data_IF_509308143792
#
_entry.id   IF_509308143792
#
_cell.length_a   1.000
_cell.length_b   1.000
_cell.length_c   1.000
_cell.angle_alpha   90.00
_cell.angle_beta   90.00
_cell.angle_gamma   90.00
#
_symmetry.space_group_name_H-M   'P 1'
#
loop_
_entity.id
_entity.type
_entity.pdbx_description
1 polymer ?
#
# COMPACT_ATOMS: atom_id res chain seq x y z
N UNK A 1 -5.18 -11.73 -18.58
CA UNK A 1 -3.92 -11.50 -19.37
C UNK A 1 -2.76 -11.24 -17.99
N UNK A 2 -1.82 -12.19 -17.73
CA UNK A 2 -0.72 -11.82 -16.85
C UNK A 2 0.13 -10.55 -17.94
N UNK A 3 0.96 -9.88 -17.30
CA UNK A 3 1.85 -8.54 -17.62
C UNK A 3 3.44 -8.73 -18.45
N UNK A 4 3.47 -9.96 -17.65
CA UNK A 4 4.68 -10.85 -18.33
C UNK A 4 4.50 -11.61 -19.46
N UNK A 5 3.51 -12.17 -19.69
CA UNK A 5 3.16 -12.91 -20.75
C UNK A 5 3.24 -12.24 -22.35
N UNK A 6 2.12 -10.89 -21.93
CA UNK A 6 1.87 -9.82 -23.14
C UNK A 6 3.79 -9.42 -23.31
N UNK A 7 4.48 -8.89 -22.60
CA UNK A 7 5.66 -8.38 -22.77
C UNK A 7 6.80 -9.11 -23.20
N UNK A 8 6.58 -10.66 -22.86
CA UNK A 8 7.16 -11.38 -23.66
C UNK A 8 7.26 -11.66 -25.14
N UNK A 9 6.10 -11.89 -25.57
CA UNK A 9 5.65 -11.58 -27.34
C UNK A 9 5.63 -10.22 -28.05
N UNK A 10 5.71 -9.36 -27.15
CA UNK A 10 6.11 -8.34 -27.92
C UNK A 10 7.61 -7.33 -27.84
N UNK A 11 8.32 -8.13 -27.25
CA UNK A 11 9.46 -7.70 -27.41
C UNK A 11 10.37 -6.83 -28.23
N UNK A 12 10.58 -5.30 -27.97
CA UNK A 12 11.12 -3.97 -28.61
C UNK A 12 10.00 -3.58 -29.94
N UNK A 13 8.69 -4.05 -29.34
CA UNK A 13 7.88 -3.72 -30.86
C UNK A 13 6.49 -3.09 -30.09
N UNK A 14 6.64 -2.67 -28.71
CA UNK A 14 5.30 -2.21 -27.80
C UNK A 14 5.58 -0.99 -26.75
N UNK A 15 5.66 0.18 -26.55
CA UNK A 15 5.08 0.80 -25.53
C UNK A 15 3.96 0.25 -24.44
N UNK A 16 4.05 -0.03 -23.35
CA UNK A 16 2.82 -0.43 -22.32
C UNK A 16 2.66 0.69 -21.76
N UNK A 17 1.40 1.00 -21.79
CA UNK A 17 0.88 2.03 -21.27
C UNK A 17 -0.17 0.85 -20.08
N UNK A 18 -0.04 1.46 -18.64
CA UNK A 18 -0.41 0.98 -18.11
C UNK A 18 -1.84 1.56 -17.33
N UNK A 19 -2.79 0.92 -17.38
CA UNK A 19 -4.31 1.29 -16.65
C UNK A 19 -4.97 0.70 -15.16
N UNK A 20 -4.49 1.70 -14.49
CA UNK A 20 -5.14 1.59 -13.01
C UNK A 20 -6.65 2.00 -12.79
N UNK A 21 -7.63 1.60 -11.99
CA UNK A 21 -8.64 1.82 -11.55
C UNK A 21 -8.41 3.57 -11.57
N UNK A 22 -9.38 4.18 -11.12
CA UNK A 22 -9.88 5.59 -11.02
C UNK A 22 -8.63 6.03 -9.69
N UNK A 23 -8.20 6.76 -10.20
CA UNK A 23 -7.63 7.52 -9.59
C UNK A 23 -8.81 8.38 -8.10
N UNK A 24 -8.37 8.55 -6.96
CA UNK A 24 -9.04 9.40 -6.00
C UNK A 24 -9.32 10.65 -6.46
N UNK A 25 -8.90 11.54 -7.89
CA UNK A 25 -8.77 12.74 -8.30
C UNK A 25 -9.85 12.69 -9.50
N UNK A 26 -10.11 11.48 -10.34
CA UNK A 26 -10.78 11.32 -11.27
C UNK A 26 -12.23 11.08 -10.26
N UNK A 27 -12.00 10.25 -8.92
CA UNK A 27 -13.67 9.66 -8.78
C UNK A 27 -13.88 10.80 -8.07
N UNK A 28 -13.28 11.65 -7.36
CA UNK A 28 -14.14 13.11 -6.50
C UNK A 28 -14.40 13.93 -7.58
N UNK A 29 -13.71 14.01 -8.76
CA UNK A 29 -14.38 14.84 -10.23
C UNK A 29 -15.77 14.36 -10.36
N UNK A 30 -16.13 12.74 -10.76
CA UNK A 30 -16.99 12.18 -11.09
C UNK A 30 -18.09 12.68 -9.74
N UNK A 31 -18.13 12.43 -8.79
CA UNK A 31 -18.96 12.13 -7.58
C UNK A 31 -19.58 13.54 -6.79
N UNK A 32 -18.09 15.06 -7.57
CA UNK A 32 -18.98 16.12 -7.26
C UNK A 32 -19.15 16.24 -5.65
N UNK A 33 -18.80 15.91 -4.92
CA UNK A 33 -19.00 15.86 -3.03
C UNK A 33 -17.91 16.60 -2.82
N UNK A 34 -18.26 16.52 -1.70
CA UNK A 34 -16.80 17.37 -0.62
C UNK A 34 -15.90 16.64 -0.81
N UNK A 35 -14.92 16.72 -1.06
CA UNK A 35 -13.52 16.11 -1.11
C UNK A 35 -13.12 15.16 -0.04
N UNK A 36 -13.93 14.95 1.51
CA UNK A 36 -13.33 14.53 2.49
C UNK A 36 -14.37 13.40 2.62
N UNK A 37 -15.74 13.64 2.30
CA UNK A 37 -17.12 12.69 2.00
C UNK A 37 -16.43 11.34 0.77
N UNK A 38 -16.29 11.84 -0.37
CA UNK A 38 -15.75 11.41 -1.45
C UNK A 38 -14.52 10.05 -1.27
N UNK A 39 -13.84 11.08 -0.31
CA UNK A 39 -12.12 9.89 -0.19
C UNK A 39 -13.31 9.24 1.03
N UNK A 40 -13.74 8.99 1.85
CA UNK A 40 -14.14 7.96 2.74
C UNK A 40 -15.21 6.26 1.73
N UNK A 41 -16.01 7.67 1.31
CA UNK A 41 -16.40 6.54 0.32
C UNK A 41 -15.49 5.83 -0.70
N UNK A 42 -14.38 6.77 -1.20
CA UNK A 42 -13.49 6.01 -2.11
C UNK A 42 -12.48 4.79 -1.48
N UNK A 43 -12.01 5.47 -0.05
CA UNK A 43 -11.62 4.51 1.05
C UNK A 43 -12.30 2.99 1.07
N UNK A 44 -13.48 2.91 1.18
CA UNK A 44 -14.54 1.80 1.24
C UNK A 44 -14.29 0.63 -0.13
N UNK A 45 -14.75 1.64 -1.67
CA UNK A 45 -14.69 1.06 -1.91
C UNK A 45 -14.23 1.40 -3.24
N UNK A 46 -12.99 1.84 -3.48
CA UNK A 46 -12.32 1.96 -4.29
C UNK A 46 -12.54 3.06 -5.56
N UNK A 47 -12.38 2.69 -6.70
CA UNK A 47 -12.11 3.26 -7.75
C UNK A 47 -12.36 2.33 -9.46
N UNK A 48 -12.49 0.85 -9.12
CA UNK A 48 -12.85 0.14 -9.74
C UNK A 48 -14.30 0.78 -11.22
N UNK A 49 -14.25 1.10 -12.24
CA UNK A 49 -15.58 2.00 -13.04
C UNK A 49 -16.54 1.27 -12.36
N UNK A 50 -16.79 0.12 -12.89
CA UNK A 50 -17.79 -0.87 -12.76
C UNK A 50 -18.60 -0.40 -11.61
N UNK A 51 -18.00 -0.24 -10.41
CA UNK A 51 -18.00 -0.34 -8.85
C UNK A 51 -18.45 1.49 -8.68
N UNK A 52 -18.06 2.26 -9.04
CA UNK A 52 -18.25 3.77 -9.35
C UNK A 52 -19.45 3.87 -9.67
N UNK A 53 -19.79 3.34 -10.64
CA UNK A 53 -21.10 3.30 -11.42
C UNK A 53 -22.43 2.87 -11.01
N UNK A 54 -21.98 2.03 -9.83
CA UNK A 54 -23.15 0.93 -9.26
C UNK A 54 -24.01 1.70 -7.99
N UNK A 55 -25.29 0.97 -7.90
CA UNK A 55 -25.66 1.64 -6.91
C UNK A 55 -25.30 1.00 -5.77
N UNK A 56 -25.67 1.80 -4.57
CA UNK A 56 -24.34 1.84 -2.88
C UNK A 56 -24.65 -0.04 -2.73
N UNK A 57 -26.16 -0.28 -2.77
CA UNK A 57 -26.40 -1.78 -2.19
C UNK A 57 -25.80 -2.80 -3.57
N UNK A 58 -25.12 -2.59 -4.12
CA UNK A 58 -24.46 -3.37 -5.25
C UNK A 58 -23.25 -3.69 -5.43
N UNK A 59 -22.42 -2.43 -4.95
CA UNK A 59 -20.91 -2.31 -4.71
C UNK A 59 -20.29 -3.38 -4.20
N UNK A 60 -20.39 -4.00 -2.98
CA UNK A 60 -20.25 -4.94 -1.93
C UNK A 60 -20.43 -6.24 -3.06
N UNK A 61 -21.36 -6.74 -3.74
CA UNK A 61 -21.31 -7.49 -4.67
C UNK A 61 -20.33 -7.63 -5.86
N UNK A 62 -20.18 -6.69 -6.28
CA UNK A 62 -19.76 -6.45 -7.94
C UNK A 62 -18.45 -6.46 -7.51
N UNK A 63 -17.65 -5.94 -6.20
CA UNK A 63 -16.38 -6.13 -5.74
C UNK A 63 -15.68 -7.19 -5.45
N UNK A 64 -16.79 -8.58 -4.72
CA UNK A 64 -16.80 -9.78 -4.33
C UNK A 64 -16.64 -10.43 -6.05
N UNK A 65 -17.32 -9.98 -6.39
CA UNK A 65 -17.78 -11.14 -8.23
C UNK A 65 -16.36 -10.38 -8.94
N UNK A 66 -15.96 -9.12 -9.14
CA UNK A 66 -14.60 -9.19 -9.62
C UNK A 66 -13.56 -9.50 -9.15
N UNK A 67 -13.15 -9.79 -8.17
CA UNK A 67 -12.28 -10.19 -6.79
C UNK A 67 -12.21 -11.78 -7.22
N UNK A 68 -13.41 -13.01 -7.31
CA UNK A 68 -13.53 -13.98 -7.34
C UNK A 68 -13.25 -14.54 -9.00
N UNK A 69 -14.01 -13.74 -10.05
CA UNK A 69 -13.96 -13.70 -11.54
C UNK A 69 -13.18 -13.76 -12.47
N UNK A 70 -12.27 -12.52 -12.27
CA UNK A 70 -11.61 -11.80 -13.06
C UNK A 70 -10.03 -11.87 -12.38
N UNK A 71 -9.40 -11.68 -11.20
CA UNK A 71 -8.31 -12.25 -10.48
C UNK A 71 -8.11 -13.34 -10.19
N UNK A 72 -9.54 -14.23 -9.08
CA UNK A 72 -8.92 -15.56 -9.04
C UNK A 72 -9.00 -16.61 -9.79
N UNK A 73 -10.00 -16.54 -11.13
CA UNK A 73 -10.09 -17.38 -11.72
C UNK A 73 -8.98 -17.57 -13.17
N UNK A 74 -9.01 -16.21 -13.63
CA UNK A 74 -7.60 -16.14 -14.38
C UNK A 74 -6.39 -16.73 -13.75
N UNK A 75 -5.84 -16.09 -12.57
CA UNK A 75 -4.54 -16.57 -12.14
C UNK A 75 -4.58 -18.39 -11.54
N UNK A 76 -5.77 -18.68 -11.29
CA UNK A 76 -5.97 -20.12 -11.57
C UNK A 76 -5.53 -21.15 -12.76
N UNK A 77 -6.20 -20.15 -13.74
CA UNK A 77 -6.54 -20.94 -15.13
C UNK A 77 -5.13 -21.11 -16.07
N UNK A 78 -4.77 -19.16 -15.92
CA UNK A 78 -3.47 -19.10 -16.67
C UNK A 78 -1.87 -20.38 -16.17
N UNK A 79 -2.35 -20.48 -14.93
CA UNK A 79 -0.78 -21.00 -14.16
C UNK A 79 -1.12 -22.32 -14.19
N UNK A 80 -2.31 -22.97 -14.13
CA UNK A 80 -2.91 -24.55 -13.93
C UNK A 80 -2.80 -24.64 -12.67
N UNK A 81 -2.81 -23.74 -11.66
CA UNK A 81 -2.77 -24.64 -10.16
C UNK A 81 -3.63 -25.68 -9.52
N UNK A 82 -3.12 -25.98 -8.90
CA UNK A 82 -3.85 -27.33 -8.19
C UNK A 82 -4.14 -27.04 -6.70
N UNK A 83 -3.54 -25.66 -6.06
CA UNK A 83 -3.66 -25.68 -4.57
C UNK A 83 -4.35 -24.45 -4.53
N UNK A 84 -5.69 -24.23 -4.36
CA UNK A 84 -6.41 -23.29 -4.42
C UNK A 84 -6.64 -22.58 -3.08
N UNK A 85 -6.66 -23.84 -2.58
CA UNK A 85 -7.00 -23.18 -0.65
C UNK A 85 -5.44 -22.28 -0.29
N UNK A 86 -4.63 -22.16 -0.80
CA UNK A 86 -3.25 -21.69 -0.76
C UNK A 86 -3.21 -20.52 -0.81
N UNK A 87 -3.82 -20.27 -2.46
CA UNK A 87 -3.95 -19.19 -3.01
C UNK A 87 -4.70 -18.01 -2.32
N UNK A 88 -5.96 -18.64 -2.12
CA UNK A 88 -6.91 -17.97 -1.49
C UNK A 88 -6.79 -17.57 -0.06
N UNK A 89 -5.71 -18.61 1.17
CA UNK A 89 -5.47 -18.51 2.25
C UNK A 89 -4.16 -17.21 2.07
N UNK A 90 -3.60 -17.04 1.26
CA UNK A 90 -2.37 -16.37 1.08
C UNK A 90 -2.68 -14.57 0.54
N UNK A 91 -3.61 -15.06 -0.18
CA UNK A 91 -4.39 -13.66 -0.54
C UNK A 91 -5.06 -12.73 0.41
N UNK A 92 -5.83 -14.04 1.38
CA UNK A 92 -6.54 -13.13 2.69
C UNK A 92 -5.30 -12.87 4.22
N UNK A 93 -4.25 -12.85 4.17
CA UNK A 93 -2.99 -12.90 4.52
C UNK A 93 -2.35 -11.54 4.36
N UNK A 94 -2.77 -11.36 2.74
CA UNK A 94 -1.76 -10.07 2.21
C UNK A 94 -2.33 -8.91 2.59
N UNK A 95 -4.34 -9.25 2.37
CA UNK A 95 -5.19 -8.21 2.60
C UNK A 95 -5.27 -7.88 3.76
N UNK A 96 -5.17 -8.36 4.98
CA UNK A 96 -4.83 -8.17 6.18
C UNK A 96 -4.07 -7.70 6.73
N UNK A 97 -2.87 -7.97 6.36
CA UNK A 97 -1.50 -7.35 6.47
C UNK A 97 -0.65 -6.41 5.50
N UNK A 98 -1.92 -5.71 4.85
CA UNK A 98 -1.58 -4.91 4.30
C UNK A 98 -1.03 -3.42 4.52
N UNK A 99 0.01 -2.67 3.88
CA UNK A 99 0.81 -1.84 4.91
C UNK A 99 1.94 -3.03 5.42
N UNK A 100 1.71 -3.73 5.96
CA UNK A 100 2.57 -4.51 6.60
C UNK A 100 3.77 -5.01 5.83
N UNK A 101 4.89 -5.39 6.88
CA UNK A 101 6.45 -5.71 6.23
C UNK A 101 6.24 -7.34 5.84
N UNK A 102 5.90 -7.77 5.05
CA UNK A 102 5.81 -9.50 4.52
C UNK A 102 6.97 -10.31 4.95
N UNK A 103 7.00 -11.08 5.63
CA UNK A 103 7.95 -12.08 5.94
C UNK A 103 8.10 -13.23 5.10
N UNK A 104 7.87 -13.95 3.99
CA UNK A 104 7.59 -15.27 3.58
C UNK A 104 8.15 -16.33 4.26
N UNK A 105 8.95 -16.64 4.92
CA UNK A 105 9.35 -17.44 5.95
C UNK A 105 8.28 -17.50 6.90
N UNK A 106 8.35 -16.67 7.69
CA UNK A 106 7.06 -16.47 8.71
C UNK A 106 5.75 -16.93 8.14
N UNK A 107 5.28 -16.89 6.81
CA UNK A 107 4.02 -17.06 6.15
C UNK A 107 3.66 -17.94 6.60
N UNK A 108 5.30 -19.01 5.82
CA UNK A 108 5.20 -20.59 5.29
C UNK A 108 5.58 -21.40 6.68
N UNK A 109 5.97 -20.93 7.99
CA UNK A 109 5.52 -21.30 9.59
C UNK A 109 4.34 -21.05 10.00
N UNK A 110 3.57 -20.39 9.01
CA UNK A 110 2.31 -20.44 9.99
C UNK A 110 1.09 -21.16 8.62
N UNK A 111 1.46 -21.54 7.54
CA UNK A 111 0.78 -22.68 7.16
C UNK A 111 1.23 -24.23 7.63
N UNK A 112 2.48 -24.38 8.14
CA UNK A 112 2.91 -25.23 8.62
C UNK A 112 2.10 -25.24 9.91
N UNK A 113 1.88 -24.73 11.37
CA UNK A 113 1.43 -24.88 12.14
C UNK A 113 0.01 -24.83 12.30
N UNK A 114 -1.29 -23.87 11.25
CA UNK A 114 -2.09 -24.24 11.33
C UNK A 114 -3.26 -25.32 10.54
N UNK A 115 -2.64 -25.28 9.09
CA UNK A 115 -2.67 -26.32 8.72
C UNK A 115 -2.21 -27.98 8.18
N UNK A 116 -1.12 -28.17 9.01
CA UNK A 116 -0.16 -29.23 9.15
C UNK A 116 0.39 -29.44 7.56
N UNK A 117 0.30 -28.62 6.69
CA UNK A 117 0.71 -28.42 5.20
C UNK A 117 2.14 -27.70 5.29
N UNK A 118 2.82 -28.54 4.44
CA UNK A 118 4.42 -27.48 4.29
C UNK A 118 4.19 -27.07 2.99
N UNK A 119 4.11 -25.41 3.19
CA UNK A 119 4.42 -24.57 2.08
C UNK A 119 5.70 -24.09 1.87
N UNK A 120 6.61 -24.42 0.74
CA UNK A 120 7.82 -24.09 0.61
C UNK A 120 8.05 -22.18 0.39
N UNK A 121 8.67 -21.22 0.76
CA UNK A 121 8.81 -20.33 0.53
C UNK A 121 8.64 -19.49 -0.74
N UNK A 122 9.86 -20.76 -1.54
CA UNK A 122 10.03 -20.33 -3.15
C UNK A 122 8.04 -20.53 -3.85
N UNK A 123 7.48 -21.11 -3.13
CA UNK A 123 6.40 -21.39 -3.64
C UNK A 123 5.44 -20.63 -3.40
N UNK A 124 5.28 -19.80 -2.15
CA UNK A 124 4.26 -18.19 -1.59
C UNK A 124 5.51 -17.25 -2.37
N UNK A 125 6.55 -17.24 -2.65
CA UNK A 125 7.24 -16.04 -3.40
C UNK A 125 6.45 -16.31 -4.72
N UNK A 126 6.32 -17.34 -5.58
CA UNK A 126 5.76 -17.48 -6.76
C UNK A 126 4.81 -17.16 -6.69
N UNK A 127 3.35 -17.01 -5.76
CA UNK A 127 2.06 -16.79 -5.57
C UNK A 127 2.22 -15.49 -5.53
N UNK A 128 2.93 -14.61 -4.74
CA UNK A 128 3.01 -13.20 -5.04
C UNK A 128 3.61 -12.63 -5.83
N UNK A 129 4.36 -13.08 -6.83
CA UNK A 129 4.40 -13.08 -8.50
C UNK A 129 3.27 -12.81 -9.06
N UNK A 130 2.88 -13.86 -8.82
CA UNK A 130 1.13 -13.90 -9.46
C UNK A 130 0.21 -12.85 -9.51
N UNK A 131 -0.10 -12.29 -8.03
CA UNK A 131 -0.67 -11.51 -7.53
C UNK A 131 -0.21 -10.17 -8.65
N UNK A 132 1.18 -9.82 -8.34
CA UNK A 132 1.71 -8.51 -9.02
C UNK A 132 1.36 -8.49 -10.40
N UNK A 133 2.01 -9.78 -11.31
CA UNK A 133 1.23 -10.15 -12.43
C UNK A 133 0.24 -10.03 -13.12
N UNK A 134 -0.89 -10.25 -12.19
CA UNK A 134 -2.11 -10.09 -12.71
C UNK A 134 -2.50 -8.47 -12.30
N UNK A 135 -2.02 -7.55 -11.41
CA UNK A 135 -2.39 -6.33 -11.21
C UNK A 135 -3.63 -6.34 -10.20
N UNK A 136 -3.04 -7.58 -9.12
CA UNK A 136 -4.04 -7.31 -8.05
C UNK A 136 -3.25 -6.86 -7.10
N UNK A 137 -1.91 -6.71 -6.81
CA UNK A 137 -1.01 -6.41 -5.83
C UNK A 137 0.32 -5.51 -6.29
N UNK A 138 0.58 -4.56 -5.45
CA UNK A 138 2.08 -4.25 -6.17
C UNK A 138 3.01 -4.08 -4.33
N UNK A 139 4.41 -4.49 -4.88
CA UNK A 139 5.13 -4.68 -3.95
C UNK A 139 6.27 -3.43 -4.00
N UNK A 140 6.32 -3.03 -2.34
CA UNK A 140 7.07 -1.92 -2.22
C UNK A 140 9.15 -2.28 -1.34
N UNK A 141 9.43 -2.10 -1.77
CA UNK A 141 10.57 -2.10 -1.22
C UNK A 141 11.21 -1.69 -0.46
N UNK A 142 12.24 -2.15 0.57
CA UNK A 142 12.72 -1.19 2.19
C UNK A 142 13.83 0.03 1.57
N UNK A 143 14.02 0.63 2.00
CA UNK A 143 15.18 1.49 1.54
C UNK A 143 15.68 2.24 2.64
N UNK A 144 17.31 2.22 3.05
CA UNK A 144 17.89 2.55 4.21
C UNK A 144 17.99 3.94 4.01
N UNK A 145 17.19 5.18 4.40
CA UNK A 145 17.57 6.24 4.57
C UNK A 145 18.57 7.11 4.36
N UNK A 146 19.41 6.29 5.54
CA UNK A 146 20.98 6.73 6.16
C UNK A 146 22.22 6.10 5.11
N UNK A 147 21.93 4.86 5.00
CA UNK A 147 22.69 4.65 3.94
C UNK A 147 22.89 4.62 2.33
N UNK A 148 21.64 5.19 2.45
CA UNK A 148 20.96 5.25 0.58
C UNK A 148 20.78 4.00 -0.47
N UNK A 149 20.44 2.80 0.47
CA UNK A 149 20.55 1.47 -0.03
C UNK A 149 19.49 0.95 0.17
N UNK A 150 18.82 -0.11 -0.85
CA UNK A 150 17.56 -1.15 -0.68
C UNK A 150 17.95 -2.00 0.21
N UNK A 151 16.79 -2.48 0.85
CA UNK A 151 17.50 -3.69 2.19
C UNK A 151 16.52 -4.75 1.61
N UNK A 152 17.43 -5.68 1.78
CA UNK A 152 15.89 -7.11 2.38
C UNK A 152 15.54 -7.55 1.31
N UNK A 153 14.93 -8.84 1.63
CA UNK A 153 13.81 -9.22 0.71
C UNK A 153 12.44 -8.77 1.17
N UNK A 154 12.39 -8.82 2.53
CA UNK A 154 10.79 -8.25 2.97
C UNK A 154 10.52 -6.75 2.48
N UNK A 155 9.12 -7.24 2.18
CA UNK A 155 8.39 -6.17 0.92
C UNK A 155 7.32 -5.65 2.06
N UNK A 156 6.55 -4.38 1.78
CA UNK A 156 5.16 -4.43 1.86
C UNK A 156 4.44 -4.82 0.75
N UNK A 157 3.30 -5.04 1.03
CA UNK A 157 1.99 -5.03 -0.62
C UNK A 157 0.98 -4.31 -0.37
N UNK A 158 1.13 -3.36 -1.49
CA UNK A 158 -0.26 -2.99 -1.36
C UNK A 158 -1.69 -3.27 -2.69
N UNK A 159 -3.19 -3.44 -2.13
CA UNK A 159 -4.02 -3.71 -3.39
C UNK A 159 -3.96 -2.28 -4.28
N UNK A 160 -4.20 -3.21 -5.34
CA UNK A 160 -4.46 -1.89 -6.63
C UNK A 160 -5.50 -1.41 -6.46
N UNK A 161 -6.29 -1.29 -6.03
CA UNK A 161 -7.60 -0.74 -5.40
C UNK A 161 -8.07 -1.36 -3.72
N UNK A 162 -8.20 0.33 -3.13
CA UNK A 162 -8.72 -0.44 -1.81
C UNK A 162 -10.09 -1.16 -1.39
N UNK A 163 -11.36 -1.54 -2.76
CA UNK A 163 -12.16 -1.75 -2.80
C UNK A 163 -11.79 -2.94 -2.80
N UNK A 164 -11.39 -4.00 -3.69
CA UNK A 164 -10.71 -4.64 -3.97
C UNK A 164 -10.02 -5.78 -2.21
N UNK A 165 -9.26 -4.76 -1.39
CA UNK A 165 -8.78 -5.35 -0.98
C UNK A 165 -9.81 -6.00 0.66
N UNK A 166 -11.09 -4.76 0.68
CA UNK A 166 -12.18 -4.87 1.42
C UNK A 166 -13.22 -5.59 1.42
N UNK A 167 -13.32 -5.94 0.07
CA UNK A 167 -14.04 -7.11 -0.75
C UNK A 167 -13.65 -8.72 -0.10
N UNK A 168 -11.97 -8.21 -0.35
CA UNK A 168 -11.28 -9.86 0.74
C UNK A 168 -11.37 -10.13 1.61
N UNK A 169 -11.95 -9.26 2.35
CA UNK A 169 -11.44 -9.04 4.03
C UNK A 169 -13.51 -8.67 4.32
N UNK A 170 -14.32 -9.03 3.23
CA UNK A 170 -15.63 -9.35 3.61
C UNK A 170 -15.98 -7.65 4.30
N UNK A 171 -15.39 -6.89 3.93
CA UNK A 171 -15.45 -5.25 4.50
C UNK A 171 -15.62 -5.43 6.32
N UNK A 172 -15.06 -6.63 6.68
CA UNK A 172 -15.02 -6.60 8.30
C UNK A 172 -13.74 -5.44 8.88
N UNK A 173 -12.96 -5.67 8.01
CA UNK A 173 -11.26 -5.56 8.52
C UNK A 173 -10.75 -3.96 8.03
N UNK A 174 -12.05 -3.51 8.56
CA UNK A 174 -11.93 -1.80 8.00
C UNK A 174 -10.60 -1.05 9.07
N UNK A 175 -9.29 -1.28 9.26
CA UNK A 175 -8.10 -0.47 9.16
C UNK A 175 -8.02 0.93 8.16
N UNK A 176 -8.83 1.91 8.86
CA UNK A 176 -8.92 2.79 7.69
C UNK A 176 -7.48 3.17 8.04
N UNK A 177 -6.41 3.62 8.68
CA UNK A 177 -4.84 4.29 8.48
C UNK A 177 -3.78 3.07 7.27
N UNK A 178 -4.32 1.93 7.72
CA UNK A 178 -3.66 0.87 6.41
C UNK A 178 -4.58 1.12 5.36
N UNK A 179 -5.81 1.25 5.25
CA UNK A 179 -6.39 1.60 3.43
C UNK A 179 -5.80 3.04 3.20
N UNK A 180 -6.01 4.40 3.91
CA UNK A 180 -5.48 5.19 3.62
C UNK A 180 -3.92 5.10 3.13
N UNK A 181 -3.22 3.83 3.70
CA UNK A 181 -1.56 4.36 3.44
C UNK A 181 -1.71 3.53 2.14
N UNK A 182 -2.36 2.71 1.91
CA UNK A 182 -2.96 1.80 0.12
C UNK A 182 -2.77 2.76 -0.61
N UNK A 183 -4.25 3.67 -0.45
CA UNK A 183 -4.55 5.18 -1.29
C UNK A 183 -3.63 5.86 -1.67
N UNK A 184 -2.47 6.19 -0.48
CA UNK A 184 -1.58 7.24 -0.54
C UNK A 184 -0.38 6.78 -1.93
N UNK A 185 -0.35 5.46 -1.35
CA UNK A 185 1.05 4.71 -2.13
C UNK A 185 0.13 4.73 -3.87
N UNK A 186 -0.94 4.10 -4.02
CA UNK A 186 -1.36 3.84 -5.06
C UNK A 186 -1.43 5.42 -6.00
N UNK A 187 -2.06 6.35 -5.12
CA UNK A 187 -1.54 7.64 -5.89
C UNK A 187 -0.54 8.28 -6.43
N UNK A 188 0.61 7.87 -5.26
CA UNK A 188 2.15 8.04 -5.94
C UNK A 188 2.48 7.55 -6.87
N UNK A 189 2.32 6.12 -6.97
CA UNK A 189 2.44 5.21 -8.24
C UNK A 189 1.57 5.92 -9.37
N UNK A 190 0.44 6.11 -9.81
CA UNK A 190 -0.24 6.68 -10.48
C UNK A 190 0.69 8.14 -11.10
N UNK A 191 1.39 8.72 -9.97
CA UNK A 191 1.67 10.00 -10.61
C UNK A 191 3.36 10.01 -10.91
N UNK A 192 3.62 8.77 -11.31
CA UNK A 192 5.00 8.56 -11.31
C UNK A 192 5.80 8.45 -10.21
N UNK A 193 5.85 8.80 -9.32
CA UNK A 193 6.91 8.40 -8.07
C UNK A 193 7.18 7.30 -8.13
N UNK A 194 8.66 6.60 -7.76
CA UNK A 194 8.85 5.44 -7.09
C UNK A 194 9.06 5.61 -5.99
N UNK A 195 8.56 4.85 -5.49
CA UNK A 195 8.19 4.59 -4.18
C UNK A 195 8.98 3.23 -2.87
N UNK A 196 9.38 3.60 -1.66
CA UNK A 196 10.00 2.74 -1.36
C UNK A 196 9.52 3.44 0.41
N UNK A 197 9.55 2.05 0.84
CA UNK A 197 9.28 2.03 2.87
C UNK A 197 10.86 2.13 3.25
N UNK A 198 10.60 3.63 3.56
CA UNK A 198 11.57 4.27 4.50
C UNK A 198 11.92 3.41 5.77
N UNK A 199 13.55 3.20 5.96
CA UNK A 199 14.12 2.53 6.97
C UNK A 199 15.09 2.95 7.22
N UNK A 200 15.60 3.39 8.85
CA UNK A 200 16.74 3.72 9.36
C UNK A 200 17.17 2.84 10.78
N UNK A 201 18.11 2.46 10.79
CA UNK A 201 18.42 1.82 12.32
C UNK A 201 19.51 3.19 13.21
N UNK A 202 19.00 3.71 14.56
CA UNK A 202 19.49 4.09 15.67
C UNK A 202 20.33 3.37 16.70
N UNK A 203 21.09 3.74 17.05
CA UNK A 203 21.74 2.69 18.71
C UNK A 203 21.69 4.41 19.57
N UNK A 204 21.01 4.04 20.32
CA UNK A 204 20.95 4.32 21.84
C UNK A 204 21.53 3.83 22.88
N UNK A 205 21.88 4.40 24.11
CA UNK A 205 22.62 4.21 24.96
C UNK A 205 21.47 3.76 26.33
N UNK A 206 21.34 3.28 26.74
CA UNK A 206 20.03 3.15 27.67
C UNK A 206 20.91 3.67 29.34
N UNK A 207 20.43 4.07 30.48
CA UNK A 207 21.16 4.75 31.60
C UNK A 207 22.08 3.47 32.24
N UNK A 208 21.73 1.79 31.87
CA UNK A 208 22.43 1.31 32.46
C UNK A 208 23.74 0.95 31.82
N UNK A 209 24.03 2.09 30.28
CA UNK A 209 25.01 1.40 29.60
C UNK A 209 24.39 0.75 28.31
N UNK A 210 23.63 -0.05 28.14
CA UNK A 210 23.54 -1.10 27.11
C UNK A 210 23.28 -0.35 25.80
N UNK A 211 23.90 -0.94 24.84
CA UNK A 211 23.28 -0.19 23.44
C UNK A 211 22.25 -0.65 23.03
N UNK A 212 21.19 0.04 22.65
CA UNK A 212 19.65 -0.53 22.13
C UNK A 212 19.82 -0.01 21.01
N UNK A 213 19.26 -0.93 19.69
CA UNK A 213 19.42 -0.75 18.27
C UNK A 213 17.56 -0.52 17.86
N UNK A 214 17.24 0.55 17.81
CA UNK A 214 16.50 1.06 17.40
C UNK A 214 15.97 1.03 15.94
N UNK A 215 14.77 0.29 15.12
CA UNK A 215 14.25 0.72 14.19
C UNK A 215 13.61 1.38 13.99
N UNK A 216 13.78 2.43 12.61
CA UNK A 216 12.27 3.49 12.65
C UNK A 216 11.88 3.08 11.20
N UNK A 217 10.91 3.01 11.01
CA UNK A 217 10.29 3.13 9.40
C UNK A 217 9.38 4.42 9.41
N UNK A 218 9.40 4.63 8.24
CA UNK A 218 9.10 6.22 7.29
C UNK A 218 8.08 5.50 6.38
N UNK A 219 6.60 5.39 6.14
CA UNK A 219 5.90 4.81 5.55
C UNK A 219 6.33 4.92 3.76
N UNK A 220 6.23 6.23 3.29
CA UNK A 220 6.92 6.25 2.02
C UNK A 220 8.32 7.07 1.91
N UNK A 221 8.90 6.77 1.42
CA UNK A 221 10.28 7.43 0.17
C UNK A 221 9.46 7.60 -0.85
N UNK A 222 9.65 8.86 -1.28
CA UNK A 222 9.18 8.87 -2.64
C UNK A 222 9.95 9.66 -3.43
N UNK A 223 10.35 9.42 -4.61
CA UNK A 223 11.24 10.43 -5.23
C UNK A 223 11.01 10.44 -7.03
N UNK A 224 10.57 12.11 -7.44
CA UNK A 224 10.29 11.67 -8.74
C UNK A 224 11.54 12.96 -9.56
N UNK A 225 12.14 13.12 -10.49
CA UNK A 225 13.08 13.48 -10.64
C UNK A 225 14.21 14.24 -9.43
N UNK A 226 13.67 15.27 -9.68
CA UNK A 226 14.84 16.19 -7.94
C UNK A 226 13.44 16.23 -6.80
N UNK A 227 12.41 15.83 -7.17
CA UNK A 227 11.44 16.00 -5.89
C UNK A 227 11.83 14.67 -5.38
N UNK A 228 11.74 14.55 -3.63
CA UNK A 228 11.94 14.13 -3.05
C UNK A 228 10.97 14.16 -1.39
N UNK A 229 10.36 13.22 -1.09
CA UNK A 229 9.39 13.48 -0.17
C UNK A 229 9.98 12.09 1.20
N UNK A 230 9.41 12.26 2.30
CA UNK A 230 9.45 11.60 3.00
C UNK A 230 8.18 11.77 3.65
N UNK A 231 7.26 10.70 3.64
CA UNK A 231 5.86 10.45 3.56
C UNK A 231 4.94 9.67 4.86
N UNK A 232 4.45 10.13 6.50
CA UNK A 232 3.83 9.68 6.98
C UNK A 232 2.43 9.48 6.38
N UNK A 233 1.89 8.00 7.40
CA UNK A 233 0.18 8.68 6.79
C UNK A 233 -0.26 7.53 8.13
N UNK A 234 -1.39 9.01 8.54
CA UNK A 234 -1.85 7.89 9.88
C UNK A 234 -3.54 8.96 9.53
N UNK A 235 -4.31 7.70 10.68
CA UNK A 235 -5.63 8.02 10.55
C UNK A 235 -6.28 9.32 11.08
N UNK A 236 -5.29 9.26 12.59
CA UNK A 236 -5.51 11.03 13.05
C UNK A 236 -4.45 11.14 14.05
N UNK A 237 -3.88 12.43 14.55
CA UNK A 237 -3.23 13.11 15.01
C UNK A 237 -3.66 13.86 16.16
N UNK A 238 -5.01 13.28 16.64
CA UNK A 238 -5.31 14.13 17.97
C UNK A 238 -4.87 14.00 19.35
N UNK A 239 -4.61 12.62 19.56
CA UNK A 239 -3.58 12.42 20.54
C UNK A 239 -2.19 12.18 20.43
N UNK A 240 -1.82 13.25 21.52
CA UNK A 240 -0.49 13.61 21.82
C UNK A 240 0.87 12.25 21.24
N UNK A 241 0.12 11.09 22.03
CA UNK A 241 1.28 9.92 21.94
C UNK A 241 0.72 9.43 20.30
N UNK A 242 -0.15 9.70 19.85
CA UNK A 242 0.14 9.89 18.02
C UNK A 242 1.13 10.40 17.35
N UNK A 243 0.79 11.52 17.79
CA UNK A 243 1.46 12.91 17.23
C UNK A 243 2.99 12.81 17.73
N UNK A 244 3.67 12.08 18.98
CA UNK A 244 4.46 11.57 19.44
C UNK A 244 5.15 10.47 18.40
N UNK A 245 4.69 9.37 18.11
CA UNK A 245 4.66 8.33 17.62
C UNK A 245 4.90 8.59 15.68
N UNK A 246 4.13 9.46 15.19
CA UNK A 246 4.46 9.88 13.80
C UNK A 246 5.58 10.74 13.74
N UNK A 247 5.74 11.69 14.74
CA UNK A 247 6.55 12.57 14.75
C UNK A 247 8.22 11.98 14.35
N UNK A 248 8.92 10.49 14.95
CA UNK A 248 9.59 10.12 16.11
C UNK A 248 10.54 9.99 14.53
N UNK A 249 9.99 8.85 13.63
CA UNK A 249 11.09 8.73 12.98
C UNK A 249 11.52 9.87 11.62
N UNK A 250 11.10 10.89 11.84
CA UNK A 250 10.97 12.40 11.40
C UNK A 250 12.90 13.05 11.96
N UNK A 251 12.55 13.09 13.76
CA UNK A 251 13.29 13.96 14.58
C UNK A 251 14.86 13.58 14.34
N UNK A 252 15.16 12.60 13.57
CA UNK A 252 16.71 11.67 13.59
C UNK A 252 17.25 11.77 12.16
N UNK A 253 16.57 12.42 10.95
CA UNK A 253 16.52 12.71 9.91
C UNK A 253 16.98 14.21 9.88
N UNK A 254 18.48 14.33 9.66
CA UNK A 254 18.76 16.01 9.60
C UNK A 254 19.04 15.80 7.95
N UNK A 255 17.94 15.82 6.93
CA UNK A 255 18.16 16.32 5.75
C UNK A 255 17.45 17.33 5.55
N UNK A 256 17.30 17.80 3.62
CA UNK A 256 16.77 19.05 3.40
C UNK A 256 15.26 18.27 2.71
N UNK A 257 15.29 16.89 2.76
CA UNK A 257 14.58 16.07 2.34
C UNK A 257 12.69 16.75 2.70
N UNK A 258 11.73 17.14 2.25
CA UNK A 258 10.67 17.09 2.80
C UNK A 258 9.66 16.29 3.62
N UNK A 259 8.99 16.63 4.53
CA UNK A 259 8.64 15.70 5.36
C UNK A 259 7.29 16.18 5.83
N UNK A 260 6.25 15.22 5.77
CA UNK A 260 5.20 15.17 4.70
C UNK A 260 4.15 14.43 5.62
N UNK A 261 3.12 14.58 6.77
CA UNK A 261 2.01 14.06 7.19
C UNK A 261 1.23 13.84 6.99
N UNK A 262 0.22 13.15 6.40
CA UNK A 262 -1.22 12.56 5.65
C UNK A 262 -2.09 12.13 6.17
N UNK A 263 -3.46 13.04 7.21
CA UNK A 263 -4.08 12.65 7.96
C UNK A 263 -5.52 12.01 6.96
N UNK A 264 -5.99 11.70 7.96
CA UNK A 264 -7.81 11.40 7.59
C UNK A 264 -8.93 12.61 8.30
N UNK A 265 -8.50 13.98 8.25
CA UNK A 265 -9.43 14.92 8.65
C UNK A 265 -9.26 15.59 7.87
N UNK A 266 -10.93 16.28 8.08
CA UNK A 266 -11.09 17.68 7.38
C UNK A 266 -10.46 19.15 7.95
N UNK A 267 -8.68 18.65 7.61
CA UNK A 267 -7.59 19.73 8.74
C UNK A 267 -7.58 20.67 7.44
N UNK A 268 -7.02 21.94 7.69
CA UNK A 268 -6.14 22.96 6.69
C UNK A 268 -4.65 22.86 6.94
N UNK A 269 -4.18 22.94 5.81
CA UNK A 269 -2.96 22.40 5.44
C UNK A 269 -2.06 23.30 6.84
N UNK A 270 -0.98 22.87 7.16
CA UNK A 270 -0.27 23.61 8.41
C UNK A 270 1.13 23.05 8.40
N UNK A 271 1.81 23.62 9.42
CA UNK A 271 3.22 23.19 9.66
C UNK A 271 3.51 22.49 11.23
N UNK A 272 4.07 22.11 11.39
CA UNK A 272 5.45 21.65 12.59
C UNK A 272 6.27 22.51 13.26
N UNK A 273 6.08 22.98 14.44
CA UNK A 273 7.55 23.85 14.70
C UNK A 273 9.08 23.63 14.49
N UNK A 274 8.66 21.69 13.79
CA UNK A 274 10.24 21.71 12.88
C UNK A 274 10.11 22.30 11.63
N UNK A 275 9.08 22.14 10.85
CA UNK A 275 9.06 22.91 9.29
C UNK A 275 8.09 21.75 8.47
N UNK A 276 7.57 20.83 9.33
CA UNK A 276 7.36 19.37 8.60
C UNK A 276 5.31 19.42 7.97
N UNK A 277 5.50 19.30 7.20
CA UNK A 277 3.99 19.52 6.19
C UNK A 277 2.68 18.62 7.35
N UNK A 278 1.61 18.95 7.60
CA UNK A 278 0.37 18.32 7.71
C UNK A 278 -0.88 18.83 7.24
N UNK A 279 -1.12 18.08 5.70
CA UNK A 279 -1.87 17.66 5.23
C UNK A 279 -3.15 17.58 5.42
N UNK A 280 -4.28 17.54 5.02
CA UNK A 280 -5.41 16.26 5.08
C UNK A 280 -5.18 15.63 3.75
N UNK A 281 -5.32 14.16 4.22
CA UNK A 281 -5.25 13.05 2.77
C UNK A 281 -6.13 13.87 1.56
N UNK A 282 -7.56 14.12 1.51
CA UNK A 282 -7.96 14.87 -0.28
C UNK A 282 -7.24 15.98 -0.44
N UNK A 283 -6.74 17.07 0.50
CA UNK A 283 -5.84 17.97 0.07
C UNK A 283 -3.99 16.97 -0.81
N UNK A 284 -3.95 16.78 -0.09
CA UNK A 284 -2.79 15.92 0.04
C UNK A 284 -2.92 14.83 -2.11
N UNK A 285 -4.01 14.10 -1.90
CA UNK A 285 -4.23 13.32 -3.22
C UNK A 285 -5.09 14.05 -4.41
N UNK A 286 -5.64 15.47 -4.27
CA UNK A 286 -5.68 16.01 -5.12
C UNK A 286 -5.15 17.31 -5.91
N UNK A 287 -4.03 18.11 -4.61
CA UNK A 287 -3.71 19.16 -4.78
C UNK A 287 -1.63 18.71 -4.99
N UNK A 288 -1.44 18.64 -3.74
CA UNK A 288 0.05 18.20 -3.20
C UNK A 288 0.83 17.70 -4.43
N UNK A 289 0.47 16.46 -4.83
CA UNK A 289 1.31 15.61 -5.74
C UNK A 289 1.03 15.73 -6.84
N UNK A 290 0.15 16.52 -7.25
CA UNK A 290 -0.27 16.91 -8.73
C UNK A 290 0.45 16.98 -9.51
#
# INVERSE_FOLDING_TARGET
>A
MLSSSIATEFRGKSTNISMGPLSFGEFASYRKEHPFLALQEYLKYGGMPQVVLAGNEDKKTILKSLFDAVYFKDIMELNSLRKEEFLDELCNIIAESTGGLLNVQKIANTFQSKEHKRLDPNTIQRYLHLFEDSFLIRAVPRYDVKRRKKIGAMRKYYFVDPGLKNARTDFIYEDIGQTLENVVFNELIYRGYTVSVGMYEKVSKEPNGKSVKNTFEIDFFATKGIRQYYIQVCNDLSSPSTYEREMKPYLSLVEEIQKIIVVNSPIEESRTKEGYWILSASDFLLRFIA
#
